data_IF_228663825516
#
_entry.id   IF_228663825516
#
_cell.length_a   1.000
_cell.length_b   1.000
_cell.length_c   1.000
_cell.angle_alpha   90.00
_cell.angle_beta   90.00
_cell.angle_gamma   90.00
#
_symmetry.space_group_name_H-M   'P 1'
#
loop_
_entity.id
_entity.type
_entity.pdbx_description
1 polymer ?
#
# COMPACT_ATOMS: atom_id res chain seq x y z
N UNK A 1 -11.46 2.62 -14.33
CA UNK A 1 -12.23 2.72 -12.92
C UNK A 1 -11.52 1.90 -12.32
N UNK A 2 -11.08 2.59 -10.99
CA UNK A 2 -10.37 2.82 -9.76
C UNK A 2 -11.42 1.77 -8.56
N UNK A 3 -10.84 0.35 -8.27
CA UNK A 3 -11.79 -0.60 -7.21
C UNK A 3 -10.97 -0.23 -5.82
N UNK A 4 -11.48 0.74 -5.02
CA UNK A 4 -10.96 0.51 -3.59
C UNK A 4 -11.46 -0.81 -2.91
N UNK A 5 -10.77 -1.59 -2.30
CA UNK A 5 -11.05 -2.87 -1.07
C UNK A 5 -10.88 -2.11 0.36
N UNK A 6 -10.86 -1.13 0.75
CA UNK A 6 -10.71 -0.21 2.00
C UNK A 6 -11.79 -0.80 2.54
N UNK A 7 -13.16 -0.93 2.22
CA UNK A 7 -14.56 -1.57 2.62
C UNK A 7 -14.86 -2.85 2.63
N UNK A 8 -15.65 -3.25 3.15
CA UNK A 8 -16.25 -4.42 3.20
C UNK A 8 -17.13 -4.70 1.47
N UNK A 9 -17.87 -3.29 1.14
CA UNK A 9 -17.67 -2.98 -0.01
C UNK A 9 -17.22 -3.22 -1.07
N UNK A 10 -16.71 -3.52 -2.26
CA UNK A 10 -15.83 -2.69 -3.36
C UNK A 10 -16.68 -1.44 -3.47
N UNK A 11 -15.58 0.08 -3.75
CA UNK A 11 -15.86 1.02 -4.13
C UNK A 11 -15.28 1.24 -5.25
N UNK A 12 -16.39 1.51 -6.80
CA UNK A 12 -15.82 1.76 -7.91
C UNK A 12 -16.11 3.38 -7.69
N UNK A 13 -14.95 3.71 -8.70
CA UNK A 13 -14.72 5.41 -9.00
C UNK A 13 -14.43 5.27 -10.59
N UNK A 14 -15.84 5.24 -11.22
CA UNK A 14 -15.15 5.56 -12.88
C UNK A 14 -15.30 6.70 -13.24
N UNK A 15 -15.04 7.89 -12.34
CA UNK A 15 -14.57 9.11 -13.13
C UNK A 15 -13.43 9.81 -12.68
N UNK A 16 -12.84 8.49 -12.07
CA UNK A 16 -11.26 9.04 -11.90
C UNK A 16 -10.72 9.58 -12.93
N UNK A 17 -10.38 9.21 -13.66
CA UNK A 17 -9.69 10.18 -14.89
C UNK A 17 -10.16 11.21 -15.59
N UNK A 18 -11.76 11.17 -15.15
CA UNK A 18 -12.34 12.91 -15.88
C UNK A 18 -12.13 13.74 -15.12
N UNK A 19 -11.62 15.27 -15.65
CA UNK A 19 -11.58 16.09 -15.19
C UNK A 19 -12.92 16.80 -14.82
N UNK A 20 -12.89 18.09 -13.73
CA UNK A 20 -14.27 18.51 -13.39
C UNK A 20 -14.74 19.63 -14.86
N UNK A 21 -13.73 20.45 -15.48
CA UNK A 21 -14.26 20.61 -16.80
C UNK A 21 -14.33 20.18 -17.95
N UNK A 22 -14.58 18.86 -18.15
CA UNK A 22 -14.90 17.50 -18.93
C UNK A 22 -16.51 17.35 -18.42
N UNK A 23 -16.47 17.09 -17.30
CA UNK A 23 -17.80 16.67 -16.59
C UNK A 23 -18.61 18.27 -16.33
N UNK A 24 -18.12 19.28 -16.38
CA UNK A 24 -19.12 20.38 -16.59
C UNK A 24 -19.63 20.25 -18.47
N UNK A 25 -18.62 20.19 -19.07
CA UNK A 25 -18.76 20.84 -20.83
C UNK A 25 -19.97 19.26 -21.10
N UNK A 26 -19.46 18.50 -20.37
CA UNK A 26 -20.50 17.41 -20.98
C UNK A 26 -21.90 17.65 -20.28
N UNK A 27 -22.62 17.95 -19.09
CA UNK A 27 -23.71 18.10 -18.69
C UNK A 27 -23.82 19.38 -19.52
N UNK A 28 -23.41 20.51 -19.73
CA UNK A 28 -23.81 21.67 -20.56
C UNK A 28 -24.23 21.23 -22.17
N UNK A 29 -23.16 20.62 -22.50
CA UNK A 29 -23.97 19.98 -24.10
C UNK A 29 -25.35 19.34 -23.96
N UNK A 30 -25.20 18.11 -22.88
CA UNK A 30 -26.69 17.44 -22.67
C UNK A 30 -27.91 18.10 -21.76
N UNK A 31 -27.17 19.50 -21.67
CA UNK A 31 -28.28 20.26 -20.84
C UNK A 31 -29.15 19.98 -19.65
N UNK A 32 -28.01 18.88 -18.47
CA UNK A 32 -28.31 18.38 -17.75
C UNK A 32 -28.45 19.24 -16.37
N UNK A 33 -29.17 19.43 -15.67
CA UNK A 33 -28.73 20.26 -14.05
C UNK A 33 -27.98 19.37 -13.09
N UNK A 34 -27.04 20.20 -12.55
CA UNK A 34 -26.49 19.88 -10.85
C UNK A 34 -26.65 20.48 -9.71
N UNK A 35 -26.18 20.13 -9.05
CA UNK A 35 -26.21 20.71 -7.43
C UNK A 35 -24.51 21.32 -7.62
N UNK A 36 -24.69 22.75 -6.96
CA UNK A 36 -23.23 22.45 -6.48
C UNK A 36 -23.09 22.68 -4.75
N UNK A 37 -22.70 22.13 -3.85
CA UNK A 37 -22.19 21.92 -2.86
C UNK A 37 -21.45 22.58 -2.19
N UNK A 38 -22.04 24.26 -1.32
CA UNK A 38 -21.21 25.35 -1.19
C UNK A 38 -20.08 24.60 -0.34
N UNK A 39 -19.90 23.72 0.48
CA UNK A 39 -18.95 22.88 1.45
C UNK A 39 -17.74 22.49 0.72
N UNK A 40 -17.34 22.67 -0.84
CA UNK A 40 -16.74 22.46 -1.84
C UNK A 40 -15.52 23.36 -2.42
N UNK A 41 -16.19 24.74 -1.52
CA UNK A 41 -15.41 25.94 -1.78
C UNK A 41 -14.52 26.35 -0.33
N UNK A 42 -14.86 25.47 0.62
CA UNK A 42 -14.49 25.78 2.36
C UNK A 42 -12.66 25.19 2.52
N UNK A 43 -11.96 26.34 2.30
CA UNK A 43 -10.88 25.76 2.43
C UNK A 43 -9.90 24.92 3.78
N UNK A 44 -11.15 25.16 5.06
CA UNK A 44 -10.92 24.79 6.13
C UNK A 44 -10.91 23.06 5.84
N UNK A 45 -11.18 22.16 5.02
CA UNK A 45 -11.03 20.97 4.23
C UNK A 45 -9.75 20.71 3.52
N UNK A 46 -8.73 20.15 4.11
CA UNK A 46 -7.40 19.52 4.01
C UNK A 46 -7.46 19.83 2.06
N UNK A 47 -8.43 18.84 1.47
CA UNK A 47 -8.63 18.33 0.34
C UNK A 47 -9.52 19.67 -0.46
N UNK A 48 -9.76 20.53 -0.50
CA UNK A 48 -10.06 21.72 -0.89
C UNK A 48 -8.78 22.77 -0.67
N UNK A 49 -8.34 22.96 0.74
CA UNK A 49 -7.24 23.38 0.36
C UNK A 49 -5.98 22.93 -0.43
N UNK A 50 -6.36 22.03 -1.01
CA UNK A 50 -4.84 21.18 -2.24
C UNK A 50 -5.45 22.12 -2.82
N UNK A 51 -6.92 21.98 -3.28
CA UNK A 51 -7.57 22.18 -4.86
C UNK A 51 -7.45 23.63 -5.32
N UNK A 52 -7.47 23.88 -4.11
CA UNK A 52 -8.36 25.78 -4.72
C UNK A 52 -6.44 27.07 -4.10
N UNK A 53 -5.50 26.31 -3.20
CA UNK A 53 -4.48 27.22 -2.86
C UNK A 53 -3.24 26.22 -3.65
N UNK A 54 -3.12 25.08 -3.66
CA UNK A 54 -1.54 24.76 -3.70
C UNK A 54 -1.32 23.87 -5.33
N UNK A 55 -2.62 23.46 -5.49
CA UNK A 55 -2.48 23.00 -7.35
C UNK A 55 -2.35 23.98 -7.75
N UNK A 56 -2.92 25.49 -7.39
CA UNK A 56 -2.99 26.54 -8.74
C UNK A 56 -1.38 27.19 -8.59
N UNK A 57 -1.02 27.27 -7.07
CA UNK A 57 0.57 27.31 -6.98
C UNK A 57 1.49 26.74 -7.55
N UNK A 58 1.54 25.36 -7.65
CA UNK A 58 2.27 24.58 -8.74
C UNK A 58 1.91 24.53 -10.21
N UNK A 59 0.85 24.85 -10.52
CA UNK A 59 0.65 25.03 -11.79
C UNK A 59 1.07 26.20 -12.33
N UNK A 60 1.26 27.58 -11.41
CA UNK A 60 2.50 28.75 -12.02
C UNK A 60 3.59 28.51 -12.36
N UNK A 61 4.18 27.64 -11.52
CA UNK A 61 5.57 27.21 -11.55
C UNK A 61 5.70 25.90 -13.09
N UNK A 62 4.83 24.79 -12.83
CA UNK A 62 4.89 23.86 -13.88
C UNK A 62 3.50 24.11 -14.35
N UNK A 63 2.80 24.21 -15.71
CA UNK A 63 1.42 24.39 -16.13
C UNK A 63 1.01 22.49 -16.30
N UNK A 64 2.01 21.31 -16.19
CA UNK A 64 1.57 20.50 -16.66
C UNK A 64 1.98 19.50 -15.41
N UNK A 65 2.18 20.03 -14.16
CA UNK A 65 2.44 19.43 -12.85
C UNK A 65 1.19 18.22 -12.56
N UNK A 66 -0.20 18.66 -12.34
CA UNK A 66 -1.09 17.53 -12.31
C UNK A 66 -0.75 16.37 -13.45
N UNK A 67 -0.47 16.65 -14.72
CA UNK A 67 -0.40 15.61 -15.63
C UNK A 67 0.75 14.90 -14.98
N UNK A 68 1.81 15.06 -14.71
CA UNK A 68 2.81 14.85 -14.37
C UNK A 68 2.88 13.85 -13.15
N UNK A 69 2.22 14.26 -11.74
CA UNK A 69 1.85 13.33 -10.81
C UNK A 69 1.37 12.45 -11.25
N UNK A 70 0.21 12.34 -12.01
CA UNK A 70 -1.14 11.39 -12.22
C UNK A 70 0.04 10.19 -13.33
N UNK A 71 1.13 10.90 -14.54
CA UNK A 71 1.62 9.43 -14.50
C UNK A 71 2.62 9.44 -13.76
N UNK A 72 3.08 9.80 -12.82
CA UNK A 72 4.08 9.47 -12.14
C UNK A 72 3.27 7.96 -11.25
N UNK A 73 1.77 8.40 -10.86
CA UNK A 73 1.42 7.93 -10.23
C UNK A 73 1.13 6.09 -10.88
N UNK A 74 0.14 6.49 -12.04
CA UNK A 74 0.51 5.19 -13.08
C UNK A 74 1.34 4.23 -13.05
N UNK A 75 2.85 4.91 -13.41
CA UNK A 75 3.82 3.89 -13.32
C UNK A 75 4.10 3.25 -12.10
N UNK A 76 4.17 3.70 -10.88
CA UNK A 76 4.30 3.55 -9.60
C UNK A 76 3.46 2.08 -9.56
N UNK A 77 2.12 2.88 -10.05
CA UNK A 77 0.91 1.19 -9.38
C UNK A 77 1.45 0.16 -10.86
N UNK A 78 1.60 0.55 -11.65
CA UNK A 78 2.17 -1.12 -12.85
C UNK A 78 3.50 -1.94 -11.78
N UNK A 79 4.22 -0.56 -11.60
CA UNK A 79 5.74 -1.64 -10.77
C UNK A 79 5.26 -2.28 -9.39
N UNK A 80 4.03 -1.43 -8.40
CA UNK A 80 4.08 -1.84 -7.72
C UNK A 80 2.95 -3.55 -8.09
N UNK A 81 2.28 -3.22 -9.10
CA UNK A 81 1.23 -4.93 -9.17
C UNK A 81 2.20 -5.69 -9.89
N UNK A 82 3.33 -5.73 -10.44
CA UNK A 82 4.53 -6.74 -10.60
C UNK A 82 5.02 -7.05 -9.27
N UNK A 83 5.38 -5.93 -8.65
CA UNK A 83 6.34 -6.44 -7.13
C UNK A 83 5.51 -7.14 -6.29
N UNK A 84 4.08 -6.80 -6.23
CA UNK A 84 2.79 -7.51 -5.96
C UNK A 84 2.91 -8.79 -5.98
N UNK A 85 3.05 -8.98 -7.23
CA UNK A 85 2.61 -10.96 -7.87
C UNK A 85 4.05 -11.71 -7.66
N UNK A 86 4.95 -10.80 -7.26
CA UNK A 86 6.27 -11.44 -7.39
C UNK A 86 6.03 -11.80 -5.67
N UNK A 87 5.70 -11.14 -5.03
CA UNK A 87 5.48 -11.33 -3.19
C UNK A 87 4.58 -12.40 -3.21
N UNK A 88 3.51 -12.81 -3.85
CA UNK A 88 2.45 -13.55 -3.71
C UNK A 88 3.20 -14.70 -3.81
N UNK A 89 3.79 -14.79 -4.93
CA UNK A 89 4.59 -16.21 -5.75
C UNK A 89 5.36 -16.50 -4.38
N UNK A 90 6.10 -15.37 -3.96
CA UNK A 90 7.42 -15.90 -2.83
C UNK A 90 6.84 -16.14 -1.46
N UNK A 91 5.55 -15.71 -1.34
CA UNK A 91 4.53 -16.21 -0.01
C UNK A 91 4.33 -17.62 -0.08
N UNK A 92 3.42 -18.17 -1.29
CA UNK A 92 3.38 -19.97 -1.75
C UNK A 92 4.60 -20.64 -1.65
N UNK A 93 5.76 -20.12 -2.12
CA UNK A 93 6.74 -21.08 -2.08
C UNK A 93 7.24 -20.65 -1.30
N UNK A 94 7.57 -19.90 -0.41
CA UNK A 94 8.49 -20.09 1.07
C UNK A 94 7.78 -20.13 2.54
N UNK A 95 6.48 -19.60 2.53
CA UNK A 95 5.51 -20.09 3.81
C UNK A 95 5.02 -20.87 3.72
N UNK A 96 5.34 -21.97 4.94
CA UNK A 96 4.42 -23.40 5.38
C UNK A 96 3.56 -22.84 6.26
N UNK A 97 2.13 -22.86 6.49
CA UNK A 97 1.48 -23.09 7.92
C UNK A 97 0.94 -23.98 8.51
N UNK A 98 1.56 -24.42 9.70
CA UNK A 98 0.83 -24.93 10.27
C UNK A 98 -0.02 -24.92 11.72
N UNK A 99 -1.29 -25.05 11.77
CA UNK A 99 -2.13 -24.77 12.50
C UNK A 99 -2.09 -23.19 13.05
N UNK A 100 -1.10 -22.82 14.20
CA UNK A 100 -0.86 -21.31 15.15
C UNK A 100 -0.20 -20.90 14.33
N UNK A 101 1.03 -21.40 13.59
CA UNK A 101 2.53 -21.49 13.31
C UNK A 101 2.68 -20.69 12.13
N UNK A 102 3.87 -20.04 10.99
CA UNK A 102 3.90 -19.88 9.97
C UNK A 102 5.66 -20.48 10.39
N UNK A 103 6.18 -21.14 9.10
CA UNK A 103 7.45 -21.31 8.84
C UNK A 103 7.70 -21.05 7.91
N UNK A 104 8.87 -20.46 7.64
CA UNK A 104 9.58 -19.67 6.60
C UNK A 104 11.42 -20.48 6.33
N UNK A 105 11.96 -20.91 5.19
CA UNK A 105 13.26 -20.83 5.36
C UNK A 105 14.05 -19.84 5.44
N UNK A 106 15.33 -19.81 6.37
CA UNK A 106 15.56 -18.31 6.33
C UNK A 106 16.83 -18.52 5.09
N UNK A 107 17.15 -19.00 5.17
CA UNK A 107 18.43 -18.88 3.79
C UNK A 107 17.57 -18.97 2.41
N UNK A 108 16.30 -19.32 2.02
CA UNK A 108 15.69 -19.28 1.11
C UNK A 108 14.89 -17.87 0.73
N UNK A 109 14.44 -16.79 2.05
CA UNK A 109 14.17 -15.95 2.25
C UNK A 109 15.20 -14.78 1.63
N UNK A 110 16.27 -15.05 2.31
CA UNK A 110 17.89 -14.41 2.21
C UNK A 110 17.96 -13.81 1.14
N UNK A 111 17.94 -14.75 -0.11
CA UNK A 111 17.76 -14.97 -1.69
C UNK A 111 16.77 -13.93 -2.48
N UNK A 112 16.02 -13.85 -1.62
CA UNK A 112 14.47 -12.64 -2.41
C UNK A 112 15.39 -11.22 -2.44
N UNK A 113 14.89 -10.70 -3.51
CA UNK A 113 15.34 -8.75 -3.01
C UNK A 113 14.85 -8.15 -1.43
N UNK A 114 15.26 -7.63 -1.27
CA UNK A 114 15.11 -6.50 0.17
C UNK A 114 13.58 -6.35 -0.31
N UNK A 115 12.85 -5.75 -1.41
CA UNK A 115 12.05 -5.15 -1.54
C UNK A 115 10.64 -6.10 -1.23
N UNK A 116 10.93 -7.60 -1.96
CA UNK A 116 10.11 -8.65 -1.27
C UNK A 116 10.21 -8.78 -0.21
N UNK A 117 11.17 -9.00 0.56
CA UNK A 117 11.63 -9.32 1.94
C UNK A 117 10.70 -8.18 3.00
N UNK A 118 10.94 -7.05 2.74
CA UNK A 118 9.48 -6.34 3.46
C UNK A 118 8.68 -6.45 3.23
N UNK A 119 7.74 -6.77 1.76
CA UNK A 119 6.39 -6.82 1.70
C UNK A 119 6.13 -8.41 2.22
N UNK A 120 6.62 -9.25 1.98
CA UNK A 120 6.43 -10.52 2.80
C UNK A 120 6.54 -10.70 4.00
N UNK A 121 7.17 -10.28 4.37
CA UNK A 121 6.98 -9.39 5.62
C UNK A 121 5.70 -8.87 6.25
N UNK A 122 5.36 -7.80 5.76
CA UNK A 122 4.06 -7.23 5.93
C UNK A 122 3.01 -8.24 5.36
N UNK A 123 3.06 -8.81 4.75
CA UNK A 123 2.06 -9.77 4.21
C UNK A 123 1.55 -11.47 5.60
N UNK A 124 2.90 -11.58 5.81
CA UNK A 124 2.76 -12.53 7.36
C UNK A 124 2.29 -11.58 8.43
N UNK A 125 2.24 -10.70 8.42
CA UNK A 125 1.83 -9.58 9.83
C UNK A 125 0.49 -9.54 9.50
N UNK A 126 -0.11 -8.88 8.40
CA UNK A 126 -1.90 -8.67 8.20
C UNK A 126 -2.09 -10.03 7.64
N UNK A 127 -1.70 -11.04 8.02
CA UNK A 127 -2.39 -12.62 7.35
C UNK A 127 -2.92 -12.81 8.86
N UNK A 128 -1.82 -12.36 10.06
CA UNK A 128 -2.36 -13.08 11.37
C UNK A 128 -3.45 -11.67 11.96
N UNK A 129 -3.00 -10.54 11.82
CA UNK A 129 -3.66 -9.33 12.23
C UNK A 129 -3.23 -8.15 11.46
N UNK A 130 -4.84 -7.66 10.85
CA UNK A 130 -5.14 -6.94 9.53
C UNK A 130 -4.59 -5.45 10.20
N UNK A 131 -4.50 -5.17 11.27
CA UNK A 131 -4.27 -3.72 11.55
C UNK A 131 -3.09 -3.39 12.09
N UNK A 132 -1.63 -4.68 11.77
CA UNK A 132 -0.73 -4.24 11.72
C UNK A 132 0.14 -3.56 10.28
N UNK A 133 0.74 -2.55 10.82
CA UNK A 133 1.78 -1.53 9.67
C UNK A 133 3.04 -1.75 10.02
N UNK A 134 4.11 -2.01 9.50
CA UNK A 134 5.19 -1.96 9.92
C UNK A 134 6.14 -0.99 9.26
N UNK A 135 7.12 -0.58 10.90
CA UNK A 135 7.72 0.46 10.28
C UNK A 135 8.68 0.38 9.52
N UNK A 136 9.47 1.43 9.16
CA UNK A 136 10.90 1.53 8.66
C UNK A 136 11.85 0.51 9.96
N UNK A 137 12.03 1.07 10.91
CA UNK A 137 12.41 0.27 12.26
C UNK A 137 12.07 -1.47 12.11
N UNK A 138 10.80 -1.68 12.10
CA UNK A 138 10.97 -2.62 11.75
C UNK A 138 10.98 -3.96 11.01
N UNK A 139 10.77 -3.29 10.00
CA UNK A 139 11.50 -4.06 8.68
C UNK A 139 13.10 -3.68 8.63
N UNK A 140 13.88 -3.08 9.18
CA UNK A 140 14.81 -2.92 9.62
C UNK A 140 15.48 -4.59 10.21
N UNK A 141 14.70 -4.22 11.48
CA UNK A 141 14.97 -5.36 12.61
C UNK A 141 14.65 -6.95 12.06
N UNK A 142 13.45 -6.99 11.16
CA UNK A 142 13.29 -8.44 10.59
C UNK A 142 14.15 -8.57 9.60
N UNK A 143 15.04 -7.79 8.69
CA UNK A 143 16.30 -8.17 7.90
C UNK A 143 17.57 -8.79 8.49
N UNK A 144 17.54 -7.81 9.84
CA UNK A 144 18.55 -8.42 10.42
C UNK A 144 18.61 -9.60 11.42
N UNK A 145 17.24 -10.17 11.36
CA UNK A 145 16.98 -11.81 11.84
C UNK A 145 17.23 -12.44 10.80
N UNK A 146 16.56 -11.98 9.26
CA UNK A 146 17.32 -13.10 8.25
C UNK A 146 18.62 -12.70 7.76
N UNK A 147 19.29 -11.58 8.24
CA UNK A 147 20.72 -11.70 7.96
C UNK A 147 21.46 -12.87 9.12
N UNK A 148 21.58 -12.48 10.00
CA UNK A 148 22.71 -12.69 11.26
C UNK A 148 21.84 -13.90 12.03
N UNK A 149 20.41 -13.92 11.99
CA UNK A 149 19.92 -15.11 12.42
C UNK A 149 19.37 -15.62 13.76
N UNK A 150 20.59 -16.38 14.30
CA UNK A 150 20.14 -17.28 15.39
C UNK A 150 20.37 -16.77 16.91
N UNK A 151 19.21 -17.23 17.48
CA UNK A 151 18.85 -16.60 18.65
C UNK A 151 17.95 -15.51 18.37
N UNK A 152 17.83 -14.27 17.50
CA UNK A 152 17.14 -13.32 17.40
C UNK A 152 15.40 -13.74 17.43
N UNK A 153 15.06 -12.64 18.36
CA UNK A 153 13.42 -12.62 18.31
C UNK A 153 13.18 -10.83 17.82
N UNK A 154 11.93 -10.84 17.22
CA UNK A 154 11.34 -9.95 17.30
C UNK A 154 10.06 -9.75 17.59
N UNK A 155 9.14 -9.06 18.37
CA UNK A 155 7.50 -9.04 18.88
C UNK A 155 7.16 -8.09 18.43
N UNK A 156 5.44 -7.89 18.20
CA UNK A 156 4.89 -6.66 17.81
C UNK A 156 3.34 -6.98 18.01
N UNK A 157 2.89 -6.29 18.70
CA UNK A 157 1.90 -6.89 19.52
C UNK A 157 2.24 -8.10 20.05
N UNK A 158 0.63 -8.83 19.54
CA UNK A 158 0.61 -10.63 19.93
C UNK A 158 1.31 -11.13 19.17
N UNK A 159 2.32 -10.82 18.10
CA UNK A 159 2.37 -11.55 17.18
C UNK A 159 4.51 -11.67 17.31
N UNK A 160 5.38 -12.85 17.42
CA UNK A 160 6.37 -13.35 17.73
C UNK A 160 6.75 -13.73 16.73
N UNK A 161 8.44 -13.03 16.39
CA UNK A 161 9.12 -13.83 15.04
C UNK A 161 10.66 -14.62 15.99
N UNK A 162 10.92 -16.00 15.46
CA UNK A 162 11.81 -16.47 16.09
C UNK A 162 12.75 -17.29 15.13
N UNK A 163 13.77 -16.46 14.72
CA UNK A 163 15.38 -17.73 14.09
C UNK A 163 15.64 -18.43 15.00
N UNK A 164 15.55 -19.93 14.67
CA UNK A 164 16.78 -20.82 14.81
C UNK A 164 17.26 -21.90 13.48
N UNK A 165 18.42 -21.84 13.47
CA UNK A 165 19.39 -21.94 12.50
C UNK A 165 18.76 -21.43 11.07
N UNK A 166 18.36 -22.52 10.43
CA UNK A 166 17.63 -21.85 8.92
C UNK A 166 15.68 -21.95 9.20
N UNK A 167 15.69 -22.59 9.71
CA UNK A 167 13.83 -21.48 10.02
C UNK A 167 13.46 -20.43 11.01
N UNK A 168 12.72 -19.89 10.35
CA UNK A 168 12.27 -18.55 11.14
C UNK A 168 10.63 -19.16 11.28
N UNK A 169 10.08 -19.04 12.29
CA UNK A 169 8.69 -19.09 13.09
C UNK A 169 8.08 -18.06 13.47
N UNK A 170 7.00 -17.37 13.06
CA UNK A 170 6.36 -16.61 13.30
C UNK A 170 5.05 -16.80 13.89
N UNK A 171 4.09 -17.16 14.85
CA UNK A 171 3.41 -17.28 15.81
C UNK A 171 2.63 -16.47 16.81
N UNK A 172 1.19 -15.98 16.65
CA UNK A 172 0.77 -15.92 18.22
C UNK A 172 1.20 -15.94 19.37
N UNK A 173 1.67 -15.27 20.82
CA UNK A 173 1.87 -15.55 21.59
C UNK A 173 0.10 -15.96 22.69
N UNK A 174 -0.23 -16.66 23.14
CA UNK A 174 -1.48 -16.87 23.62
C UNK A 174 -1.04 -15.94 25.19
#
# INVERSE_FOLDING_TARGET
AVVSNDYDIPVIRPLLDVTKAELLAYLADRKLTYCIDSTNDDIRYQRNRIRHCIIPELESINPNVVDAIARLGSSVSEDLAVISNLTVQAFERLVTIDKNEMRLSRKALRKEPVAIQHRLWQRLMSSIDSDITLTTAHQEQLLDIVNTGEGKTFTIKSIKVTAQCDTIKVYCKH
#
